data_IF_368220192847
#
_entry.id   IF_368220192847
#
_cell.length_a   1.000
_cell.length_b   1.000
_cell.length_c   1.000
_cell.angle_alpha   90.00
_cell.angle_beta   90.00
_cell.angle_gamma   90.00
#
_symmetry.space_group_name_H-M   'P 1'
#
loop_
_entity.id
_entity.type
_entity.pdbx_description
1 polymer ?
#
# COMPACT_ATOMS: atom_id res chain seq x y z
N UNK A 1 -1.65 -3.18 9.56
CA UNK A 1 -2.33 -4.29 9.40
C UNK A 1 -3.88 -4.25 9.89
N UNK A 2 -4.91 -5.17 9.55
CA UNK A 2 -6.14 -5.02 9.81
C UNK A 2 -6.18 -5.08 11.49
N UNK A 3 -5.31 -6.07 12.20
CA UNK A 3 -5.36 -6.18 13.87
C UNK A 3 -4.45 -5.22 14.28
N UNK A 4 -4.20 -4.02 13.25
CA UNK A 4 -3.03 -3.15 13.97
C UNK A 4 -3.84 -2.47 15.02
N UNK A 5 -3.71 -2.75 16.42
CA UNK A 5 -4.13 -2.16 17.92
C UNK A 5 -3.46 -0.54 17.84
N UNK A 6 -2.41 -0.54 17.76
CA UNK A 6 -1.96 1.10 17.69
C UNK A 6 -2.36 1.81 16.65
N UNK A 7 -2.48 1.59 15.56
CA UNK A 7 -3.42 2.22 14.51
C UNK A 7 -4.47 1.91 13.87
N UNK A 8 -5.68 2.06 14.49
CA UNK A 8 -6.50 1.14 13.80
C UNK A 8 -7.15 1.25 12.45
N UNK A 9 -7.53 0.16 11.57
CA UNK A 9 -7.54 0.14 10.30
C UNK A 9 -8.46 1.10 9.22
N UNK A 10 -9.56 1.66 10.52
CA UNK A 10 -10.32 2.20 9.92
C UNK A 10 -9.88 3.79 9.89
N UNK A 11 -8.81 4.50 10.35
CA UNK A 11 -8.04 5.18 9.86
C UNK A 11 -7.75 5.34 8.39
N UNK A 12 -7.19 3.90 8.05
CA UNK A 12 -7.07 3.97 6.22
C UNK A 12 -8.46 3.58 5.45
N UNK A 13 -9.64 3.33 6.16
CA UNK A 13 -10.65 3.66 5.25
C UNK A 13 -10.84 4.74 5.09
N UNK A 14 -11.46 6.12 6.44
CA UNK A 14 -11.62 6.97 5.98
C UNK A 14 -10.92 7.62 5.51
N UNK A 15 -9.56 7.35 5.03
CA UNK A 15 -8.32 8.72 4.09
C UNK A 15 -8.55 7.85 3.02
N UNK A 16 -8.87 6.62 2.67
CA UNK A 16 -9.46 6.22 1.17
C UNK A 16 -10.56 6.71 0.73
N UNK A 17 -11.50 6.39 1.32
CA UNK A 17 -12.82 6.86 0.79
C UNK A 17 -12.97 8.63 0.92
N UNK A 18 -12.09 9.70 1.74
CA UNK A 18 -12.21 11.06 1.27
C UNK A 18 -11.60 10.96 0.47
N UNK A 19 -9.99 11.07 0.12
CA UNK A 19 -9.77 10.51 -1.44
C UNK A 19 -10.07 10.32 -2.53
N UNK A 20 -10.64 9.20 -2.46
CA UNK A 20 -11.73 9.05 -3.37
C UNK A 20 -13.25 9.77 -4.05
N UNK A 21 -13.34 10.45 -2.82
CA UNK A 21 -14.65 11.29 -2.82
C UNK A 21 -13.91 12.59 -3.66
N UNK A 22 -12.44 12.87 -3.52
CA UNK A 22 -12.09 14.23 -3.78
C UNK A 22 -11.62 14.00 -5.04
N UNK A 23 -11.64 12.90 -5.54
CA UNK A 23 -11.63 12.51 -7.13
C UNK A 23 -9.57 12.45 -6.98
N UNK A 24 -8.98 12.21 -5.90
CA UNK A 24 -7.24 11.78 -5.88
C UNK A 24 -7.32 10.69 -5.81
N UNK A 25 -6.36 9.60 -7.00
CA UNK A 25 -5.80 8.54 -7.00
C UNK A 25 -5.65 8.18 -5.83
N UNK A 26 -6.43 7.09 -5.34
CA UNK A 26 -5.75 6.24 -4.15
C UNK A 26 -5.87 4.78 -4.11
N UNK A 27 -5.23 3.74 -3.91
CA UNK A 27 -4.88 2.42 -3.35
C UNK A 27 -4.58 1.93 -2.33
N UNK A 28 -5.82 1.48 -1.49
CA UNK A 28 -5.88 0.61 -0.42
C UNK A 28 -5.45 -0.68 0.07
N UNK A 29 -4.16 -1.16 0.28
CA UNK A 29 -3.59 -2.40 0.78
C UNK A 29 -3.91 -2.51 1.72
N UNK A 30 -4.67 -4.04 2.35
CA UNK A 30 -5.30 -4.23 3.92
C UNK A 30 -4.20 -5.92 3.64
N UNK A 31 -3.77 -5.87 4.93
CA UNK A 31 -2.92 -7.07 5.21
C UNK A 31 -3.99 -7.80 6.36
N UNK A 32 -4.65 -8.94 6.30
CA UNK A 32 -5.32 -9.57 7.20
C UNK A 32 -4.54 -10.24 8.02
N UNK A 33 -5.29 -10.57 9.08
CA UNK A 33 -4.45 -10.60 10.36
C UNK A 33 -3.29 -10.50 10.90
N UNK A 34 -2.70 -9.02 10.25
CA UNK A 34 -1.20 -8.12 10.59
C UNK A 34 -1.73 -7.23 11.44
N UNK A 35 -0.81 -7.02 12.31
CA UNK A 35 -0.77 -6.30 13.82
C UNK A 35 -0.31 -5.03 12.69
N UNK A 36 0.36 -4.03 13.70
CA UNK A 36 1.42 -2.61 13.43
C UNK A 36 2.27 -3.02 12.36
N UNK A 37 2.90 -4.25 12.77
CA UNK A 37 4.18 -5.15 11.61
C UNK A 37 3.61 -5.81 10.78
N UNK A 38 4.63 -6.14 9.67
CA UNK A 38 3.65 -7.16 8.69
C UNK A 38 4.68 -8.76 9.16
N UNK A 39 4.75 -9.34 10.02
CA UNK A 39 5.42 -10.41 11.00
C UNK A 39 4.54 -11.89 10.89
N UNK A 40 3.07 -12.01 10.46
CA UNK A 40 2.62 -12.78 10.43
C UNK A 40 2.37 -13.93 9.05
N UNK A 41 2.51 -13.23 8.21
CA UNK A 41 2.37 -13.68 6.40
C UNK A 41 4.00 -13.34 6.32
N UNK A 42 5.03 -14.57 5.75
CA UNK A 42 6.17 -13.81 5.54
C UNK A 42 6.15 -13.54 3.79
N UNK A 43 4.79 -13.45 3.44
CA UNK A 43 4.52 -13.03 1.91
C UNK A 43 3.79 -11.74 1.71
N UNK A 44 3.31 -11.17 2.61
CA UNK A 44 2.83 -9.64 3.16
C UNK A 44 4.14 -8.26 2.78
N UNK A 45 5.24 -8.32 3.36
CA UNK A 45 6.31 -7.56 3.46
C UNK A 45 6.85 -7.44 1.83
N UNK A 46 6.71 -8.53 1.12
CA UNK A 46 7.04 -8.53 -0.30
C UNK A 46 5.92 -8.19 -1.57
N UNK A 47 4.67 -8.43 -1.04
CA UNK A 47 3.20 -8.06 -1.56
C UNK A 47 3.15 -6.43 -1.33
N UNK A 48 3.59 -5.84 -0.05
CA UNK A 48 3.45 -4.57 -0.02
C UNK A 48 4.81 -4.10 -0.86
N UNK A 49 5.84 -4.01 -0.35
CA UNK A 49 6.75 -3.61 -1.80
C UNK A 49 6.70 -4.07 -3.23
N UNK A 50 6.45 -4.88 -3.92
CA UNK A 50 5.91 -4.93 -4.64
C UNK A 50 4.87 -3.70 -5.68
N UNK A 51 3.71 -3.89 -4.66
CA UNK A 51 2.55 -2.95 -4.94
C UNK A 51 2.70 -1.41 -5.02
N UNK A 52 3.96 -1.40 -4.00
CA UNK A 52 4.46 0.36 -3.96
C UNK A 52 5.50 0.64 -5.36
N UNK A 53 6.38 0.02 -5.14
CA UNK A 53 7.09 -0.07 -6.63
C UNK A 53 5.95 0.40 -8.38
N UNK A 54 5.02 -0.72 -8.17
CA UNK A 54 3.91 -0.60 -9.74
C UNK A 54 3.34 0.66 -8.99
N UNK A 55 3.13 1.14 -7.87
CA UNK A 55 2.30 2.46 -7.75
C UNK A 55 3.46 3.83 -8.39
N UNK A 56 4.53 3.69 -7.34
CA UNK A 56 5.77 4.43 -8.21
C UNK A 56 5.62 4.43 -9.71
N UNK A 57 6.00 3.49 -10.09
CA UNK A 57 6.65 3.58 -11.50
C UNK A 57 5.57 3.85 -12.60
N UNK A 58 4.24 4.00 -11.87
CA UNK A 58 2.59 4.56 -12.52
C UNK A 58 3.13 6.49 -12.11
N UNK A 59 3.35 6.79 -11.30
CA UNK A 59 3.36 7.80 -11.06
C UNK A 59 4.30 8.79 -10.34
N UNK A 60 5.55 8.08 -10.37
CA UNK A 60 7.10 8.84 -9.91
C UNK A 60 6.89 8.82 -11.44
N UNK A 61 7.73 10.08 -11.71
CA UNK A 61 8.41 10.77 -13.26
C UNK A 61 9.67 10.19 -13.85
N UNK A 62 9.95 9.01 -12.69
CA UNK A 62 11.68 8.61 -13.28
C UNK A 62 11.02 8.09 -14.66
N UNK A 63 12.56 8.74 -15.29
CA UNK A 63 12.33 7.73 -16.72
C UNK A 63 12.93 6.26 -16.36
N UNK A 64 12.25 5.21 -16.89
CA UNK A 64 12.25 3.86 -17.29
C UNK A 64 13.89 3.19 -17.49
N UNK A 65 14.98 3.10 -16.47
CA UNK A 65 15.74 2.44 -16.77
C UNK A 65 15.98 1.53 -17.64
N UNK A 66 16.51 1.83 -19.03
CA UNK A 66 16.48 0.47 -19.93
C UNK A 66 17.27 -0.46 -19.32
N UNK A 67 16.57 -1.62 -19.32
CA UNK A 67 17.28 -2.75 -18.93
C UNK A 67 17.61 -3.29 -19.94
N UNK A 68 18.86 -3.26 -20.49
CA UNK A 68 19.20 -3.51 -21.70
C UNK A 68 19.44 -5.64 -21.72
N UNK A 69 19.33 -6.11 -22.69
CA UNK A 69 19.37 -7.27 -22.15
C UNK A 69 20.26 -7.82 -23.48
#
# INVERSE_FOLDING_TARGET
>A
GTNDIRVPADQSYILERSLTYLGVPVKLLLFPDEGHTLSNNPWHGKIKAREELKWLAKYDHVPQAKVET
#
